data_IF_064721668773
#
_entry.id   IF_064721668773
#
_cell.length_a   1.000
_cell.length_b   1.000
_cell.length_c   1.000
_cell.angle_alpha   90.00
_cell.angle_beta   90.00
_cell.angle_gamma   90.00
#
_symmetry.space_group_name_H-M   'P 1'
#
loop_
_entity.id
_entity.type
_entity.pdbx_description
1 polymer ?
#
# COMPACT_ATOMS: atom_id res chain seq x y z
N UNK A 1 8.01 18.03 15.05
CA UNK A 1 7.24 17.34 14.93
C UNK A 1 6.60 16.55 16.32
N UNK A 2 5.60 16.14 16.61
CA UNK A 2 5.45 15.60 18.38
C UNK A 2 4.83 14.33 17.44
N UNK A 3 5.57 12.98 17.75
CA UNK A 3 4.41 12.12 17.35
C UNK A 3 4.04 11.34 19.67
N UNK A 4 2.80 10.66 19.76
CA UNK A 4 2.05 10.30 20.56
C UNK A 4 2.32 8.65 20.21
N UNK A 5 2.77 7.56 21.43
CA UNK A 5 2.90 6.35 20.81
C UNK A 5 1.70 5.52 21.85
N UNK A 6 0.68 4.51 21.79
CA UNK A 6 0.18 4.27 22.50
C UNK A 6 -0.02 2.97 22.11
N UNK A 7 0.11 1.81 23.43
CA UNK A 7 0.08 0.36 23.33
C UNK A 7 -1.24 0.36 23.90
N UNK A 8 -1.74 -1.15 23.05
CA UNK A 8 -2.49 -1.63 23.68
C UNK A 8 -2.68 -3.14 23.84
N UNK A 9 -3.54 -3.67 24.08
CA UNK A 9 -3.93 -4.90 24.11
C UNK A 9 -4.90 -5.09 23.24
N UNK A 10 -5.02 -6.29 21.85
CA UNK A 10 -5.88 -6.72 21.20
C UNK A 10 -7.43 -6.35 21.17
N UNK A 11 -8.76 -6.23 20.62
CA UNK A 11 -9.82 -5.94 20.96
C UNK A 11 -10.46 -4.66 21.39
N UNK A 12 -11.24 -5.17 22.60
CA UNK A 12 -12.05 -3.66 23.36
C UNK A 12 -11.01 -2.83 23.49
N UNK A 13 -9.77 -3.00 24.53
CA UNK A 13 -9.12 -1.76 25.01
C UNK A 13 -8.25 -0.72 23.33
N UNK A 14 -7.92 -1.67 22.19
CA UNK A 14 -7.56 -0.84 21.76
C UNK A 14 -8.54 0.29 20.83
N UNK A 15 -9.38 -0.52 20.96
CA UNK A 15 -10.63 0.77 20.38
C UNK A 15 -11.56 1.69 21.22
N UNK A 16 -10.74 1.63 22.65
CA UNK A 16 -11.45 2.49 23.81
C UNK A 16 -10.15 3.28 23.64
N UNK A 17 -8.45 2.80 23.05
CA UNK A 17 -7.72 3.90 22.73
C UNK A 17 -7.73 5.14 21.79
N UNK A 18 -8.31 4.11 20.59
CA UNK A 18 -8.80 4.68 19.06
C UNK A 18 -9.40 6.28 19.60
N UNK A 19 -10.78 5.56 20.30
CA UNK A 19 -11.49 6.48 20.91
C UNK A 19 -11.44 7.99 21.45
N UNK A 20 -10.39 7.44 22.40
CA UNK A 20 -9.69 8.34 23.44
C UNK A 20 -8.47 9.41 22.26
N UNK A 21 -7.62 8.69 21.33
CA UNK A 21 -7.17 9.69 20.68
C UNK A 21 -7.59 10.82 19.65
N UNK A 22 -9.13 9.94 19.21
CA UNK A 22 -9.87 10.88 18.33
C UNK A 22 -10.21 11.92 19.16
N UNK A 23 -11.32 11.77 20.53
CA UNK A 23 -11.89 12.82 21.15
C UNK A 23 -10.66 13.76 21.38
N UNK A 24 -9.35 13.21 21.43
CA UNK A 24 -8.24 14.20 21.76
C UNK A 24 -8.08 15.43 21.12
N UNK A 25 -8.35 14.75 19.74
CA UNK A 25 -7.95 15.17 18.51
C UNK A 25 -9.22 16.31 17.91
N UNK A 26 -10.35 16.10 18.51
CA UNK A 26 -11.34 16.57 18.00
C UNK A 26 -11.45 17.87 19.07
N UNK A 27 -10.63 17.93 20.14
CA UNK A 27 -10.78 19.39 21.17
C UNK A 27 -11.84 19.56 21.80
N UNK A 28 -13.35 18.46 21.59
CA UNK A 28 -14.54 19.04 21.81
C UNK A 28 -15.10 19.54 20.98
N UNK A 29 -14.99 20.18 19.50
CA UNK A 29 -15.65 20.38 18.20
C UNK A 29 -15.91 18.84 17.58
N UNK A 30 -17.23 18.52 17.98
CA UNK A 30 -17.98 17.14 17.05
C UNK A 30 -17.08 17.07 15.30
N UNK A 31 -17.15 18.29 14.52
CA UNK A 31 -17.28 18.73 13.25
C UNK A 31 -15.54 18.54 12.99
N UNK A 32 -14.66 18.71 14.04
CA UNK A 32 -13.47 18.85 13.39
C UNK A 32 -12.84 17.64 13.13
N UNK A 33 -12.19 17.78 11.89
CA UNK A 33 -12.30 16.71 10.76
C UNK A 33 -10.85 15.80 11.52
N UNK A 34 -10.63 14.57 11.32
CA UNK A 34 -10.03 13.47 11.99
C UNK A 34 -9.58 12.53 10.85
N UNK A 35 -8.49 12.10 10.24
CA UNK A 35 -7.95 10.68 9.52
C UNK A 35 -7.43 10.02 10.48
N UNK A 36 -7.84 8.88 9.99
CA UNK A 36 -7.30 7.07 10.65
C UNK A 36 -7.18 6.94 9.48
N UNK A 37 -5.08 6.69 9.96
CA UNK A 37 -4.89 5.76 8.56
C UNK A 37 -5.02 4.12 9.61
N UNK A 38 -5.59 3.12 8.72
CA UNK A 38 -5.54 1.64 9.07
C UNK A 38 -4.93 0.78 7.97
N UNK A 39 -4.45 -0.05 8.62
CA UNK A 39 -3.57 -1.09 7.71
C UNK A 39 -4.70 -1.95 6.33
N UNK A 40 -6.05 -2.16 6.73
CA UNK A 40 -6.95 -2.28 5.83
C UNK A 40 -7.94 -1.99 5.69
N UNK A 41 -8.99 -2.31 4.91
CA UNK A 41 -10.30 -1.41 4.68
C UNK A 41 -11.07 -2.31 5.84
N UNK A 42 -10.81 -3.81 6.03
CA UNK A 42 -11.51 -3.93 6.89
C UNK A 42 -11.30 -3.52 9.09
N UNK A 43 -10.11 -3.55 9.09
CA UNK A 43 -9.69 -2.89 10.00
C UNK A 43 -10.21 -1.63 10.19
N UNK A 44 -10.70 -0.88 9.22
CA UNK A 44 -11.25 0.75 9.48
C UNK A 44 -13.17 0.53 9.43
N UNK A 45 -13.38 -0.26 8.91
CA UNK A 45 -14.27 -0.60 9.11
C UNK A 45 -15.04 -1.03 10.09
N UNK A 46 -14.35 -1.92 11.06
CA UNK A 46 -14.24 -2.73 12.44
C UNK A 46 -14.30 -1.49 13.02
N UNK A 47 -13.20 -0.70 13.53
CA UNK A 47 -12.88 0.86 13.79
C UNK A 47 -14.33 1.68 14.10
N UNK A 48 -14.43 2.01 12.38
CA UNK A 48 -15.35 3.01 12.48
C UNK A 48 -16.84 2.43 13.03
N UNK A 49 -17.21 1.36 13.22
CA UNK A 49 -18.00 0.55 13.98
C UNK A 49 -18.14 0.56 15.41
N UNK A 50 -16.89 0.09 15.58
CA UNK A 50 -16.53 0.66 17.27
C UNK A 50 -16.60 1.66 17.83
N UNK A 51 -16.40 2.78 16.60
CA UNK A 51 -16.63 4.48 17.39
C UNK A 51 -17.88 4.46 17.11
N UNK A 52 -19.11 4.29 16.18
CA UNK A 52 -20.21 4.79 15.90
C UNK A 52 -20.70 3.81 17.00
N UNK A 53 -20.45 3.12 17.82
CA UNK A 53 -21.50 2.54 18.79
C UNK A 53 -21.27 3.46 20.11
N UNK A 54 -20.40 4.28 20.15
CA UNK A 54 -20.17 5.01 21.62
C UNK A 54 -20.65 6.41 21.27
N UNK A 55 -20.93 6.95 22.96
CA UNK A 55 -21.52 8.28 23.14
C UNK A 55 -19.82 9.15 23.32
N UNK A 56 -20.41 10.38 22.26
CA UNK A 56 -19.39 10.90 22.23
C UNK A 56 -19.70 12.77 22.54
N UNK A 57 -19.64 13.32 24.21
CA UNK A 57 -20.00 14.63 23.76
C UNK A 57 -21.63 14.69 24.39
N UNK A 58 -22.05 13.44 24.71
CA UNK A 58 -23.49 13.60 24.83
C UNK A 58 -24.03 12.82 23.93
N UNK A 59 -23.88 12.66 22.18
CA UNK A 59 -24.21 12.18 21.18
C UNK A 59 -23.91 10.90 21.15
N UNK A 60 -24.72 10.00 20.43
CA UNK A 60 -24.68 8.70 20.09
C UNK A 60 -23.70 8.52 18.60
N UNK A 61 -22.60 8.27 18.18
CA UNK A 61 -21.72 8.24 17.02
C UNK A 61 -20.84 8.90 17.17
N UNK A 62 -20.06 8.83 15.89
CA UNK A 62 -18.74 9.61 15.45
C UNK A 62 -19.55 10.11 13.97
N UNK A 63 -18.50 11.70 14.18
CA UNK A 63 -18.75 12.44 12.62
C UNK A 63 -17.44 12.81 12.28
N UNK A 64 -16.97 13.46 10.75
CA UNK A 64 -16.16 13.95 10.50
C UNK A 64 -14.76 13.18 10.94
N UNK A 65 -14.28 11.60 10.88
CA UNK A 65 -13.61 10.69 10.81
C UNK A 65 -13.75 10.10 9.16
N UNK A 66 -12.82 10.36 8.48
CA UNK A 66 -12.15 9.30 7.99
C UNK A 66 -11.16 8.51 8.03
N UNK A 67 -11.46 7.04 7.08
CA UNK A 67 -10.85 6.18 7.28
C UNK A 67 -10.01 5.62 6.41
N UNK A 68 -8.62 5.79 6.10
CA UNK A 68 -8.08 5.65 4.72
C UNK A 68 -6.81 4.61 5.72
N UNK A 69 -6.78 3.59 4.38
CA UNK A 69 -5.35 2.90 3.89
C UNK A 69 -4.23 3.83 3.32
N UNK A 70 -3.19 3.47 3.96
CA UNK A 70 -1.53 4.42 3.40
C UNK A 70 -1.67 4.91 1.85
N UNK A 71 -2.34 3.62 1.14
CA UNK A 71 -2.66 3.76 -0.38
C UNK A 71 -3.93 4.75 -0.73
N UNK A 72 -4.49 4.46 0.13
CA UNK A 72 -6.02 5.42 -0.08
C UNK A 72 -5.74 6.95 0.37
N UNK A 73 -4.43 7.19 1.34
CA UNK A 73 -4.19 8.71 1.97
C UNK A 73 -3.13 8.82 0.73
N UNK A 74 -2.56 8.07 -0.25
CA UNK A 74 -1.42 8.85 -1.35
C UNK A 74 -2.17 8.96 -2.51
N UNK A 75 -3.11 8.25 -2.60
CA UNK A 75 -4.06 8.27 -3.58
C UNK A 75 -5.02 9.77 -3.57
N UNK A 76 -5.09 9.96 -2.37
CA UNK A 76 -6.09 11.44 -2.65
C UNK A 76 -4.75 12.93 -2.00
N UNK A 77 -3.56 11.97 -1.76
CA UNK A 77 -2.63 13.56 -1.89
C UNK A 77 -2.78 13.62 -3.49
N UNK A 78 -1.64 12.58 -4.26
CA UNK A 78 -0.94 12.55 -5.64
C UNK A 78 -1.78 12.00 -6.76
N UNK A 79 -3.49 11.62 -6.70
CA UNK A 79 -4.24 11.34 -7.57
C UNK A 79 -4.58 12.19 -8.69
N UNK A 80 -4.82 13.45 -8.34
CA UNK A 80 -5.35 14.81 -9.52
C UNK A 80 -3.88 14.52 -10.15
N UNK A 81 -2.97 14.98 -9.72
CA UNK A 81 -1.44 15.40 -10.69
C UNK A 81 -1.80 14.01 -11.28
N UNK A 82 -1.22 12.64 -11.14
CA UNK A 82 -1.12 11.57 -11.88
C UNK A 82 -2.42 11.43 -13.26
N UNK A 83 -3.48 12.12 -12.31
CA UNK A 83 -4.93 11.32 -13.57
C UNK A 83 -4.57 12.57 -14.37
N UNK A 84 -3.89 14.08 -14.51
CA UNK A 84 -3.67 15.16 -15.11
C UNK A 84 -2.61 14.64 -16.18
N UNK A 85 -1.72 13.87 -15.68
CA UNK A 85 -0.56 13.32 -16.49
C UNK A 85 -0.95 12.25 -17.42
N UNK A 86 -2.02 11.86 -17.12
CA UNK A 86 -2.87 10.36 -18.23
C UNK A 86 -2.07 8.89 -17.38
N UNK A 87 -1.31 9.51 -16.38
CA UNK A 87 -1.26 8.21 -15.55
C UNK A 87 -2.49 7.72 -14.37
N UNK A 88 -2.25 6.14 -14.33
CA UNK A 88 -3.27 5.48 -13.42
C UNK A 88 -2.58 4.64 -12.74
N UNK A 89 -3.48 4.28 -11.54
CA UNK A 89 -2.54 3.43 -10.55
C UNK A 89 -2.65 2.33 -11.02
N UNK A 90 -1.13 1.95 -10.91
CA UNK A 90 -0.72 0.37 -11.35
C UNK A 90 -1.68 -0.85 -10.38
N UNK A 91 -2.28 -1.47 -10.89
CA UNK A 91 -3.14 -2.85 -10.29
C UNK A 91 -2.06 -4.17 -10.38
N UNK A 92 -2.36 -5.32 -9.39
CA UNK A 92 -1.56 -6.12 -9.30
C UNK A 92 -1.60 -7.39 -10.81
N UNK A 93 -2.56 -7.06 -11.39
CA UNK A 93 -3.24 -7.76 -12.73
C UNK A 93 -2.08 -6.99 -13.70
N UNK A 94 -1.84 -5.64 -13.89
CA UNK A 94 -1.19 -5.20 -14.77
C UNK A 94 0.24 -5.71 -14.18
N UNK A 95 0.48 -5.59 -12.90
CA UNK A 95 1.89 -6.15 -12.94
C UNK A 95 2.07 -7.30 -13.18
N UNK A 96 0.96 -8.45 -13.25
CA UNK A 96 1.46 -9.49 -13.67
C UNK A 96 1.48 -9.95 -15.15
N UNK A 97 0.79 -9.08 -16.05
CA UNK A 97 0.58 -9.04 -17.31
C UNK A 97 2.03 -8.01 -17.57
N UNK A 98 2.53 -7.26 -17.00
CA UNK A 98 3.59 -6.55 -17.46
C UNK A 98 5.08 -7.75 -17.61
N UNK A 99 5.00 -8.14 -16.17
CA UNK A 99 5.81 -9.38 -15.67
C UNK A 99 5.51 -10.97 -16.23
N UNK A 100 4.89 -11.32 -17.17
CA UNK A 100 4.27 -12.27 -18.21
C UNK A 100 4.91 -11.60 -19.77
N UNK A 101 4.82 -10.26 -20.18
CA UNK A 101 5.20 -9.87 -21.09
C UNK A 101 6.99 -9.43 -21.11
N UNK A 102 7.65 -9.46 -20.22
CA UNK A 102 9.47 -9.59 -20.31
C UNK A 102 9.49 -10.34 -19.73
N UNK A 103 8.93 -11.80 -19.25
CA UNK A 103 9.25 -13.54 -19.73
C UNK A 103 9.33 -13.60 -20.93
N UNK A 104 8.00 -13.67 -21.61
CA UNK A 104 7.92 -13.65 -23.20
C UNK A 104 8.94 -13.86 -23.73
N UNK A 105 9.41 -12.06 -23.82
CA UNK A 105 10.49 -11.23 -24.87
C UNK A 105 11.77 -11.85 -23.88
N UNK A 106 12.35 -11.86 -22.92
CA UNK A 106 13.45 -12.28 -22.78
C UNK A 106 13.52 -13.05 -20.94
N UNK A 107 13.26 -14.78 -21.32
CA UNK A 107 12.91 -15.33 -20.07
C UNK A 107 14.50 -15.61 -19.45
N UNK A 108 15.87 -14.90 -19.59
CA UNK A 108 17.01 -15.50 -19.07
C UNK A 108 17.02 -16.57 -18.18
N UNK A 109 17.28 -16.72 -17.18
CA UNK A 109 17.35 -18.09 -16.33
C UNK A 109 16.00 -18.79 -15.85
N UNK A 110 14.52 -18.03 -16.03
CA UNK A 110 13.51 -18.44 -15.67
C UNK A 110 13.22 -19.44 -17.23
N UNK A 111 14.04 -19.51 -18.44
CA UNK A 111 13.55 -20.30 -19.24
C UNK A 111 13.58 -21.96 -19.43
N UNK A 112 12.49 -22.25 -19.84
CA UNK A 112 11.63 -23.93 -19.56
C UNK A 112 10.44 -23.62 -18.64
N UNK A 113 10.29 -22.37 -17.62
CA UNK A 113 9.08 -21.93 -17.04
C UNK A 113 8.41 -20.78 -17.01
N UNK A 114 8.84 -19.91 -18.10
CA UNK A 114 8.31 -18.55 -18.38
C UNK A 114 6.83 -17.95 -18.35
N UNK A 115 5.92 -19.57 -18.72
CA UNK A 115 4.95 -19.41 -18.74
C UNK A 115 3.97 -20.09 -17.61
N UNK A 116 5.04 -20.48 -16.59
CA UNK A 116 4.54 -20.97 -15.57
C UNK A 116 4.11 -20.03 -14.33
N UNK A 117 2.54 -20.28 -14.04
CA UNK A 117 1.99 -19.16 -13.27
C UNK A 117 2.83 -19.31 -11.73
N UNK A 118 3.60 -20.22 -11.17
CA UNK A 118 4.18 -19.82 -9.91
C UNK A 118 5.27 -19.31 -10.48
N UNK A 119 6.14 -19.29 -11.34
CA UNK A 119 6.90 -18.13 -11.96
C UNK A 119 6.34 -16.68 -12.06
N UNK A 120 5.42 -16.48 -12.55
CA UNK A 120 4.70 -15.45 -12.63
C UNK A 120 4.31 -14.31 -11.20
N UNK A 121 3.33 -15.41 -10.40
CA UNK A 121 3.14 -15.11 -9.60
C UNK A 121 4.44 -14.37 -7.80
N UNK A 122 5.56 -15.29 -8.15
CA UNK A 122 6.58 -15.13 -7.58
C UNK A 122 7.38 -14.08 -7.77
N UNK A 123 7.68 -13.58 -9.43
CA UNK A 123 7.88 -12.52 -9.59
C UNK A 123 7.14 -10.77 -9.20
N UNK A 124 6.02 -11.64 -9.69
CA UNK A 124 4.65 -10.26 -9.30
C UNK A 124 5.16 -9.80 -8.28
N UNK A 125 5.61 -11.15 -6.88
CA UNK A 125 5.68 -10.87 -5.82
C UNK A 125 6.84 -9.86 -5.48
N UNK A 126 8.04 -10.33 -6.02
CA UNK A 126 9.44 -9.76 -5.75
C UNK A 126 9.64 -8.52 -6.75
N UNK A 127 8.74 -8.35 -7.61
CA UNK A 127 8.49 -6.95 -8.47
C UNK A 127 8.41 -5.62 -6.86
N UNK A 128 7.52 -6.32 -6.31
CA UNK A 128 6.73 -5.28 -5.14
C UNK A 128 7.52 -4.95 -3.57
N UNK A 129 8.36 -6.26 -3.17
CA UNK A 129 9.23 -6.32 -2.57
C UNK A 129 10.73 -5.70 -3.28
N UNK A 130 10.75 -5.29 -4.27
CA UNK A 130 12.28 -4.80 -4.87
C UNK A 130 11.55 -3.31 -5.34
N UNK A 131 10.88 -2.99 -4.94
CA UNK A 131 10.45 -1.67 -5.58
C UNK A 131 10.44 -0.62 -4.17
N UNK A 132 10.55 -1.10 -3.28
CA UNK A 132 11.25 -0.44 -1.73
C UNK A 132 12.41 -0.42 -1.80
N UNK A 133 12.96 -0.71 -2.66
CA UNK A 133 14.71 -0.99 -2.64
C UNK A 133 15.58 0.19 -3.64
N UNK A 134 16.32 0.71 -3.19
CA UNK A 134 17.14 1.79 -3.86
C UNK A 134 18.24 1.09 -4.90
N UNK A 135 18.85 1.99 -6.06
CA UNK A 135 19.70 1.51 -7.00
C UNK A 135 20.78 0.47 -6.30
N UNK A 136 21.60 0.89 -5.12
CA UNK A 136 22.41 0.28 -4.86
C UNK A 136 22.09 -0.91 -4.23
N UNK A 137 20.94 -0.97 -3.36
CA UNK A 137 20.67 -2.16 -3.24
C UNK A 137 20.16 -3.18 -4.46
N UNK A 138 19.61 -2.73 -5.36
CA UNK A 138 19.30 -3.62 -6.29
C UNK A 138 20.65 -4.11 -6.89
N UNK A 139 21.76 -3.31 -7.28
CA UNK A 139 22.69 -3.44 -7.45
C UNK A 139 23.39 -4.20 -6.60
N UNK A 140 23.86 -4.03 -5.39
CA UNK A 140 23.88 -5.75 -4.34
C UNK A 140 23.49 -6.74 -4.79
N UNK A 141 22.51 -7.07 -4.71
CA UNK A 141 21.14 -8.12 -4.87
C UNK A 141 21.85 -8.72 -6.04
N UNK A 142 21.53 -8.37 -7.09
CA UNK A 142 22.04 -8.36 -8.67
C UNK A 142 23.45 -9.44 -8.44
N UNK A 143 24.11 -8.65 -7.91
CA UNK A 143 25.96 -9.27 -8.22
C UNK A 143 25.54 -10.82 -6.70
N UNK A 144 24.68 -11.04 -6.03
CA UNK A 144 24.78 -12.47 -5.26
C UNK A 144 24.16 -13.55 -6.47
N UNK A 145 23.54 -13.59 -7.37
CA UNK A 145 23.97 -14.91 -8.09
C UNK A 145 23.22 -14.57 -9.81
N UNK A 146 23.35 -15.64 -10.68
CA UNK A 146 22.62 -15.25 -11.85
C UNK A 146 21.05 -15.28 -12.03
N UNK A 147 20.50 -15.99 -11.12
CA UNK A 147 19.16 -15.45 -10.45
C UNK A 147 18.63 -14.29 -10.10
N UNK A 148 19.30 -14.13 -9.02
CA UNK A 148 19.03 -12.62 -8.79
C UNK A 148 19.76 -11.82 -9.95
N UNK A 149 20.30 -11.25 -10.37
CA UNK A 149 20.42 -10.82 -11.47
C UNK A 149 19.46 -10.83 -11.98
N UNK A 150 18.56 -11.59 -12.68
CA UNK A 150 17.58 -11.77 -13.72
C UNK A 150 16.93 -11.19 -13.03
N UNK A 151 15.92 -11.59 -11.95
CA UNK A 151 14.94 -11.23 -11.19
C UNK A 151 15.07 -9.22 -10.86
N UNK A 152 16.39 -8.84 -10.90
CA UNK A 152 16.39 -7.05 -10.48
C UNK A 152 16.40 -6.39 -11.85
N UNK A 153 16.67 -7.34 -12.97
CA UNK A 153 16.98 -7.30 -14.42
C UNK A 153 15.24 -7.28 -14.69
N UNK A 154 14.28 -8.06 -14.49
CA UNK A 154 12.54 -8.55 -14.63
C UNK A 154 12.04 -7.45 -14.19
N UNK A 155 12.48 -6.80 -12.55
CA UNK A 155 11.41 -6.12 -11.95
C UNK A 155 11.84 -4.49 -12.89
N UNK A 156 12.93 -4.27 -13.05
CA UNK A 156 13.55 -3.09 -14.04
C UNK A 156 12.91 -2.96 -15.12
N UNK A 157 12.69 -3.80 -15.90
CA UNK A 157 12.07 -3.57 -17.25
C UNK A 157 10.68 -3.73 -16.65
N UNK A 158 10.03 -4.02 -15.67
CA UNK A 158 8.33 -4.29 -15.28
C UNK A 158 8.06 -2.83 -15.53
N UNK A 159 9.08 -2.36 -14.22
CA UNK A 159 8.99 -0.82 -13.92
C UNK A 159 8.91 0.04 -14.88
N UNK A 160 10.18 -0.07 -15.72
CA UNK A 160 10.16 0.73 -16.73
C UNK A 160 9.04 0.55 -18.08
N UNK A 161 8.73 -0.57 -18.28
CA UNK A 161 7.20 -0.67 -19.39
C UNK A 161 5.95 -0.05 -18.32
N UNK A 162 5.95 0.04 -17.33
CA UNK A 162 4.72 0.93 -16.14
C UNK A 162 5.09 2.11 -16.60
N UNK A 163 5.95 3.00 -16.38
CA UNK A 163 6.19 4.02 -15.86
C UNK A 163 5.41 5.36 -16.91
N UNK A 164 4.86 4.69 -18.23
CA UNK A 164 4.45 5.52 -19.30
C UNK A 164 3.37 5.64 -19.27
N UNK A 165 2.47 4.87 -18.39
CA UNK A 165 0.94 4.77 -18.26
C UNK A 165 0.52 4.44 -17.21
N UNK A 166 1.55 4.50 -16.12
CA UNK A 166 1.42 3.81 -14.71
C UNK A 166 1.85 4.72 -13.54
N UNK A 167 1.48 5.52 -12.31
CA UNK A 167 1.74 5.37 -11.30
C UNK A 167 2.49 3.97 -10.28
N UNK A 168 3.30 3.68 -10.61
CA UNK A 168 4.02 2.69 -10.10
C UNK A 168 4.98 2.94 -8.45
#
# INVERSE_FOLDING_TARGET
MAFDCITTAYGPAAHDALAQAVARAKGGDPLAPVTVVVPNHYVGLAARRALGRRTHNGTRGIAAVAFHTAYDLAERLGGAEMAAEGRRGVTMTVIAAAVRTVLRRDPGHFRGVETHPATERALTRAHRELSELGDGQLRALAAQSLRAADVVRIHRQVAADLEAGFSN
#
